data_IF_521416211148
#
_entry.id   IF_521416211148
#
_cell.length_a   1.000
_cell.length_b   1.000
_cell.length_c   1.000
_cell.angle_alpha   90.00
_cell.angle_beta   90.00
_cell.angle_gamma   90.00
#
_symmetry.space_group_name_H-M   'P 1'
#
loop_
_entity.id
_entity.type
_entity.pdbx_description
1 polymer ?
#
# COMPACT_ATOMS: atom_id res chain seq x y z
N UNK A 1 -9.15 1.12 18.72
CA UNK A 1 -7.76 0.15 17.76
C UNK A 1 -7.54 1.00 16.45
N UNK A 2 -6.20 1.33 16.79
CA UNK A 2 -5.24 2.23 16.08
C UNK A 2 -5.05 1.22 14.25
N UNK A 3 -5.83 1.42 13.35
CA UNK A 3 -5.49 0.13 12.55
C UNK A 3 -4.13 0.95 11.43
N UNK A 4 -3.19 -0.14 11.96
CA UNK A 4 -1.45 0.35 10.68
C UNK A 4 -1.97 -0.42 9.66
N UNK A 5 -1.74 0.79 8.22
CA UNK A 5 -2.02 0.16 7.00
C UNK A 5 -1.13 -1.15 7.08
N UNK A 6 0.09 -0.38 7.37
CA UNK A 6 1.13 -1.41 6.51
C UNK A 6 1.25 -2.80 7.26
N UNK A 7 0.71 -3.17 8.67
CA UNK A 7 0.31 -4.29 9.43
C UNK A 7 -0.98 -4.73 8.26
N UNK A 8 -2.21 -4.39 7.92
CA UNK A 8 -2.96 -4.46 7.27
C UNK A 8 -2.45 -4.87 5.90
N UNK A 9 -1.60 -4.20 5.18
CA UNK A 9 -0.86 -4.87 3.66
C UNK A 9 -0.30 -6.25 4.00
N UNK A 10 0.20 -6.13 5.26
CA UNK A 10 1.15 -7.49 5.69
C UNK A 10 0.47 -8.70 5.76
N UNK A 11 -0.88 -9.00 6.35
CA UNK A 11 -2.01 -9.73 6.41
C UNK A 11 -2.41 -10.23 4.87
N UNK A 12 -2.85 -9.32 4.01
CA UNK A 12 -3.35 -9.34 2.88
C UNK A 12 -2.33 -10.09 2.06
N UNK A 13 -1.26 -9.55 1.79
CA UNK A 13 -0.40 -10.24 1.13
C UNK A 13 0.18 -11.69 1.55
N UNK A 14 0.28 -11.91 2.64
CA UNK A 14 0.51 -13.22 3.44
C UNK A 14 -0.85 -14.26 2.68
N UNK A 15 -2.25 -13.63 3.13
CA UNK A 15 -3.32 -14.21 2.86
C UNK A 15 -3.33 -14.85 1.48
N UNK A 16 -2.99 -13.20 0.16
CA UNK A 16 -3.14 -13.95 -1.08
C UNK A 16 -2.42 -15.13 -1.66
N UNK A 17 -0.66 -15.11 -1.24
CA UNK A 17 0.48 -16.02 -0.99
C UNK A 17 -0.68 -17.72 -0.77
N UNK A 18 -1.36 -17.68 0.33
CA UNK A 18 -1.63 -19.03 1.02
C UNK A 18 -3.46 -19.04 0.32
N UNK A 19 -3.65 -18.44 -0.91
CA UNK A 19 -5.35 -18.44 -1.73
C UNK A 19 -4.79 -18.29 -2.85
N UNK A 20 -3.64 -18.69 -2.88
CA UNK A 20 -3.06 -18.55 -4.64
C UNK A 20 -3.75 -17.32 -5.33
N UNK A 21 -4.24 -15.93 -4.80
CA UNK A 21 -4.85 -14.94 -5.54
C UNK A 21 -3.36 -14.68 -6.46
N UNK A 22 -4.16 -14.42 -7.94
CA UNK A 22 -3.31 -13.81 -8.77
C UNK A 22 -2.32 -11.91 -8.63
N UNK A 23 -3.18 -11.53 -7.92
CA UNK A 23 -3.29 -9.56 -8.10
C UNK A 23 -3.71 -9.47 -6.58
N UNK A 24 -3.21 -8.96 -6.15
CA UNK A 24 -3.09 -8.10 -4.60
C UNK A 24 -3.09 -6.24 -5.06
N UNK A 25 -4.37 -5.89 -4.33
CA UNK A 25 -4.41 -4.31 -4.80
C UNK A 25 -4.64 -3.43 -3.33
N UNK A 26 -3.21 -3.16 -3.08
CA UNK A 26 -3.68 -2.19 -1.46
C UNK A 26 -4.15 -0.70 -2.21
N UNK A 27 -5.03 -0.39 -1.46
CA UNK A 27 -6.08 0.85 -1.14
C UNK A 27 -5.53 1.15 0.35
N UNK A 28 -4.67 2.42 0.04
CA UNK A 28 -3.55 2.89 1.31
C UNK A 28 -3.13 4.04 1.08
N UNK A 29 -3.60 5.52 1.23
CA UNK A 29 -3.15 6.55 1.43
C UNK A 29 -3.98 7.65 1.40
N UNK A 30 -4.70 8.03 2.71
CA UNK A 30 -5.72 8.83 2.51
C UNK A 30 -5.17 10.17 1.67
N UNK A 31 -5.98 11.78 1.74
CA UNK A 31 -5.63 12.39 1.89
C UNK A 31 -4.84 13.55 2.34
N UNK A 32 -3.22 13.22 2.26
CA UNK A 32 -2.33 13.56 3.59
C UNK A 32 -2.53 15.21 3.92
N UNK A 33 -2.30 15.48 4.81
CA UNK A 33 -2.03 17.69 4.83
C UNK A 33 -1.02 17.79 5.13
N UNK A 34 0.05 16.91 4.66
CA UNK A 34 1.38 16.90 4.64
C UNK A 34 2.21 16.31 4.27
N UNK A 35 3.43 16.23 2.86
CA UNK A 35 3.89 15.36 2.42
C UNK A 35 4.84 14.18 3.18
N UNK A 36 5.67 15.01 4.37
CA UNK A 36 6.41 13.97 4.89
C UNK A 36 5.80 12.96 5.49
N UNK A 37 5.01 13.25 6.57
CA UNK A 37 3.62 11.97 6.75
C UNK A 37 3.52 10.85 5.57
N UNK A 38 2.85 11.41 4.32
CA UNK A 38 2.36 10.43 3.18
C UNK A 38 3.70 9.49 2.91
N UNK A 39 4.75 10.32 2.86
CA UNK A 39 6.40 9.13 2.56
C UNK A 39 6.33 8.48 3.13
N UNK A 40 6.52 9.31 4.64
CA UNK A 40 6.92 7.83 5.77
C UNK A 40 5.76 6.73 5.90
N UNK A 41 4.19 6.69 5.50
CA UNK A 41 3.70 5.77 5.57
C UNK A 41 3.88 5.05 4.32
N UNK A 42 3.46 5.27 3.20
CA UNK A 42 4.27 4.78 1.86
C UNK A 42 5.34 3.70 1.97
N UNK A 43 6.31 4.68 2.58
CA UNK A 43 7.47 4.01 2.55
C UNK A 43 7.57 2.73 3.33
N UNK A 44 6.74 2.91 5.28
CA UNK A 44 7.14 1.71 5.84
C UNK A 44 5.92 0.67 4.99
N UNK A 45 4.77 0.69 3.96
CA UNK A 45 3.92 -0.42 3.33
C UNK A 45 5.13 -1.17 2.23
N UNK A 46 5.69 -0.21 1.82
CA UNK A 46 6.82 -0.60 1.06
C UNK A 46 7.78 -1.45 1.34
N UNK A 47 8.29 -1.30 2.70
CA UNK A 47 9.18 -1.85 3.69
C UNK A 47 8.38 -3.70 3.99
N UNK A 48 7.32 -3.35 4.30
CA UNK A 48 6.68 -4.53 4.91
C UNK A 48 6.26 -5.65 4.01
N UNK A 49 5.68 -5.09 2.33
CA UNK A 49 5.66 -6.06 1.28
C UNK A 49 7.02 -6.73 1.10
N UNK A 50 7.81 -5.58 1.41
CA UNK A 50 9.09 -6.41 0.62
C UNK A 50 9.66 -7.58 1.50
N UNK A 51 9.22 -7.90 3.01
CA UNK A 51 9.84 -8.93 3.73
C UNK A 51 8.99 -10.07 2.85
N UNK A 52 7.62 -10.23 2.34
CA UNK A 52 7.13 -11.38 2.29
C UNK A 52 7.56 -11.49 0.35
N UNK A 53 7.38 -10.47 0.00
CA UNK A 53 7.84 -10.67 -1.92
C UNK A 53 8.44 -9.55 -1.94
N UNK A 54 10.15 -9.85 -2.39
CA UNK A 54 11.20 -8.70 -2.54
C UNK A 54 11.17 -8.30 -3.19
N UNK A 55 10.93 -7.80 -4.52
CA UNK A 55 10.25 -7.17 -5.54
C UNK A 55 9.03 -6.36 -5.66
N UNK A 56 7.99 -6.40 -4.28
CA UNK A 56 6.41 -5.74 -3.84
C UNK A 56 7.45 -4.44 -3.82
N UNK A 57 6.45 -3.21 -3.93
CA UNK A 57 5.06 -3.66 -5.12
C UNK A 57 5.63 -3.56 -6.28
N UNK A 58 4.63 -4.26 -7.14
CA UNK A 58 5.21 -4.64 -8.94
C UNK A 58 5.12 -3.31 -9.50
N UNK A 59 3.38 -2.59 -9.13
CA UNK A 59 3.37 -1.21 -9.45
C UNK A 59 2.58 -0.29 -8.35
N UNK A 60 3.42 1.06 -8.51
CA UNK A 60 2.57 1.88 -7.64
C UNK A 60 1.66 3.07 -8.45
N UNK A 61 -0.06 2.66 -8.63
CA UNK A 61 -0.46 3.96 -9.55
C UNK A 61 -1.42 4.86 -8.52
N UNK A 62 -1.09 6.46 -8.81
CA UNK A 62 -0.94 7.58 -8.43
C UNK A 62 -2.30 8.06 -9.02
N UNK A 63 -3.73 7.90 -8.53
CA UNK A 63 -4.72 8.77 -8.58
C UNK A 63 -4.59 9.86 -8.25
N UNK A 64 -5.70 10.81 -9.50
CA UNK A 64 -5.33 11.90 -9.50
C UNK A 64 -7.16 12.63 -9.71
N UNK A 65 -7.63 12.88 -8.71
CA UNK A 65 -8.65 13.68 -9.01
C UNK A 65 -8.79 15.42 -9.33
N UNK A 66 -9.24 15.71 -10.35
CA UNK A 66 -9.03 17.15 -10.66
C UNK A 66 -9.59 18.20 -9.72
N UNK A 67 -9.97 17.91 -8.42
CA UNK A 67 -10.45 18.79 -7.26
C UNK A 67 -9.08 18.79 -6.24
N UNK A 68 -8.63 17.43 -5.90
CA UNK A 68 -7.67 17.72 -5.08
C UNK A 68 -7.27 16.07 -5.08
N UNK A 69 -5.98 16.31 -5.46
CA UNK A 69 -4.89 14.89 -5.05
C UNK A 69 -4.50 14.03 -3.78
N UNK A 70 -4.65 13.14 -3.57
CA UNK A 70 -4.05 11.73 -4.28
C UNK A 70 -4.63 10.31 -3.51
N UNK A 71 -4.91 9.22 -4.48
CA UNK A 71 -5.13 7.78 -3.32
C UNK A 71 -3.83 7.21 -4.06
N UNK A 72 -3.30 6.68 -3.50
CA UNK A 72 -2.07 5.44 -4.17
C UNK A 72 -2.56 4.15 -3.80
N UNK A 73 -2.63 3.32 -4.89
CA UNK A 73 -3.11 1.76 -5.04
C UNK A 73 -1.44 1.01 -5.09
N UNK A 74 -1.16 0.20 -4.69
CA UNK A 74 -0.30 -0.74 -4.58
C UNK A 74 -0.72 -2.10 -5.33
N UNK A 75 -0.12 -2.69 -6.84
CA UNK A 75 -0.69 -3.61 -7.23
C UNK A 75 0.53 -4.54 -7.05
N UNK A 76 0.08 -5.76 -6.82
CA UNK A 76 1.29 -7.29 -6.25
C UNK A 76 0.80 -8.27 -7.37
#
# INVERSE_FOLDING_TARGET
MNLDLASLAFDTLNTAIRTEADVVVIDGAGRPRNKVGLMNELGKIKRVLQKVVPDAPHEVLLILDGSTLKTILFFL
#
